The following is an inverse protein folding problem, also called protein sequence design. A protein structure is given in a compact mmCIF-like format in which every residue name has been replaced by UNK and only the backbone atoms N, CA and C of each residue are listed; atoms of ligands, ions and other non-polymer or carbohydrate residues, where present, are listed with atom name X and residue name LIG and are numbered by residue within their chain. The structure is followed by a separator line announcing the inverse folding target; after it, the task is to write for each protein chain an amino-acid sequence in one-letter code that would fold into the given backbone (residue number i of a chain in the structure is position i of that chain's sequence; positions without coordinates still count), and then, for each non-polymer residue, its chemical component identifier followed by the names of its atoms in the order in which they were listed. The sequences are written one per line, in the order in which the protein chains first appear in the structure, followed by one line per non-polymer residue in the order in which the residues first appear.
data_IF_870490069631
#
_entry.id   IF_870490069631
#
_cell.length_a   1.000
_cell.length_b   1.000
_cell.length_c   1.000
_cell.angle_alpha   90.00
_cell.angle_beta   90.00
_cell.angle_gamma   90.00
#
_symmetry.space_group_name_H-M   'P 1'
#
loop_
_entity.id
_entity.type
_entity.pdbx_description
1 polymer ?
#
# COMPACT_ATOMS: atom_id res chain seq x y z
N UNK A 1 -12.67 -12.75 -26.85
CA UNK A 1 -13.40 -11.98 -25.39
C UNK A 1 -15.07 -11.51 -26.26
N UNK A 2 -16.16 -12.02 -25.53
CA UNK A 2 -17.12 -11.41 -26.26
C UNK A 2 -17.20 -10.04 -26.41
N UNK A 3 -17.85 -9.84 -28.01
CA UNK A 3 -17.96 -8.35 -28.19
C UNK A 3 -18.39 -7.09 -27.21
N UNK A 4 -20.01 -7.33 -25.93
CA UNK A 4 -19.71 -7.15 -25.02
C UNK A 4 -18.17 -6.42 -24.38
N UNK A 5 -17.92 -7.61 -23.96
CA UNK A 5 -16.82 -6.95 -22.71
C UNK A 5 -15.41 -6.00 -23.48
N UNK A 6 -15.63 -6.40 -24.70
CA UNK A 6 -14.79 -5.37 -25.84
C UNK A 6 -14.44 -4.15 -25.86
N UNK A 7 -16.20 -3.52 -25.69
CA UNK A 7 -16.71 -2.95 -25.70
C UNK A 7 -16.30 -1.96 -24.42
N UNK A 8 -16.53 -2.41 -23.22
CA UNK A 8 -16.12 -2.38 -21.50
C UNK A 8 -14.51 -1.65 -22.10
N UNK A 9 -13.90 -2.55 -22.17
CA UNK A 9 -12.61 -2.86 -22.39
C UNK A 9 -12.36 -1.16 -23.10
N UNK A 10 -12.38 -1.01 -23.94
CA UNK A 10 -12.02 -0.05 -24.71
C UNK A 10 -12.56 1.44 -24.07
N UNK A 11 -13.70 1.55 -23.71
CA UNK A 11 -14.07 2.54 -22.71
C UNK A 11 -13.41 2.63 -21.64
N UNK A 12 -13.09 1.48 -20.99
CA UNK A 12 -12.74 1.97 -19.54
C UNK A 12 -11.31 2.33 -19.84
N UNK A 13 -10.11 1.63 -21.13
CA UNK A 13 -9.12 2.46 -21.50
C UNK A 13 -9.05 3.70 -21.71
N UNK A 14 -10.61 4.61 -22.85
CA UNK A 14 -10.82 5.86 -22.97
C UNK A 14 -10.64 6.54 -21.50
N UNK A 15 -11.10 6.29 -20.89
CA UNK A 15 -11.42 7.05 -19.28
C UNK A 15 -10.63 6.86 -18.89
N UNK A 16 -9.34 6.01 -18.29
CA UNK A 16 -8.32 5.80 -17.88
C UNK A 16 -7.16 7.26 -18.65
N UNK A 17 -7.10 7.08 -20.03
CA UNK A 17 -6.31 7.65 -20.84
C UNK A 17 -6.76 9.74 -20.65
N UNK A 18 -8.31 9.61 -20.87
CA UNK A 18 -8.50 11.18 -20.64
C UNK A 18 -8.20 11.57 -19.11
N UNK A 19 -8.34 10.81 -18.30
CA UNK A 19 -8.04 11.08 -16.70
C UNK A 19 -6.60 11.99 -16.51
N UNK A 20 -5.76 10.56 -17.35
CA UNK A 20 -4.08 11.07 -17.08
C UNK A 20 -3.96 12.22 -18.40
N UNK A 21 -4.55 12.57 -19.25
CA UNK A 21 -4.42 13.30 -20.31
C UNK A 21 -4.38 14.92 -19.40
N UNK A 22 -6.11 14.69 -19.21
CA UNK A 22 -6.63 16.00 -18.17
C UNK A 22 -5.63 16.15 -16.50
N UNK A 23 -5.00 15.11 -16.76
CA UNK A 23 -4.28 15.39 -15.51
C UNK A 23 -4.90 14.85 -14.16
N UNK A 24 -6.05 14.81 -14.25
CA UNK A 24 -7.42 14.73 -13.03
C UNK A 24 -7.32 14.11 -11.82
N UNK A 25 -6.68 14.72 -10.86
CA UNK A 25 -6.84 13.91 -9.53
C UNK A 25 -7.86 12.73 -9.02
N UNK A 26 -7.71 11.91 -9.27
CA UNK A 26 -9.18 10.84 -9.07
C UNK A 26 -9.09 10.88 -6.94
N UNK A 27 -8.34 11.54 -6.19
CA UNK A 27 -8.34 11.15 -4.73
C UNK A 27 -9.93 11.65 -4.78
N UNK A 28 -10.43 10.90 -4.23
CA UNK A 28 -11.88 11.54 -3.55
C UNK A 28 -11.30 12.10 -1.95
N UNK A 29 -10.77 11.57 -1.64
CA UNK A 29 -10.46 12.37 0.04
C UNK A 29 -10.34 13.46 -0.04
N UNK A 30 -9.06 14.02 -1.21
CA UNK A 30 -8.51 15.14 -1.27
C UNK A 30 -9.06 16.16 -1.95
N UNK A 31 -10.08 15.69 -2.92
CA UNK A 31 -10.97 16.18 -3.65
C UNK A 31 -12.10 16.90 -2.91
N UNK A 32 -12.23 16.20 -1.35
CA UNK A 32 -13.10 16.78 -0.59
C UNK A 32 -12.50 17.44 0.86
N UNK A 33 -11.84 16.89 0.99
CA UNK A 33 -11.03 17.70 2.67
C UNK A 33 -9.58 18.57 2.11
N UNK A 34 -9.11 18.76 1.00
CA UNK A 34 -8.22 19.36 0.36
C UNK A 34 -6.87 19.04 0.86
N UNK A 35 -6.54 17.82 1.65
CA UNK A 35 -5.38 17.54 2.13
C UNK A 35 -5.25 15.80 1.98
N UNK A 36 -3.93 15.76 1.75
CA UNK A 36 -3.56 13.78 1.98
C UNK A 36 -4.15 13.13 2.95
N UNK A 37 -4.86 11.81 2.71
CA UNK A 37 -4.78 11.30 3.79
C UNK A 37 -4.11 10.30 4.61
N UNK A 38 -4.34 10.05 5.93
CA UNK A 38 -3.31 9.19 6.59
C UNK A 38 -2.69 8.13 5.49
N UNK A 39 -2.99 7.32 5.02
CA UNK A 39 -2.45 6.57 3.55
C UNK A 39 -1.92 6.88 2.23
N UNK A 40 -2.07 7.97 2.21
CA UNK A 40 -1.69 8.80 0.69
C UNK A 40 -0.07 8.41 0.81
N UNK A 41 0.53 8.12 -0.54
CA UNK A 41 2.02 7.81 -0.79
C UNK A 41 2.00 6.25 -0.70
N UNK A 42 1.29 5.32 -0.47
CA UNK A 42 1.88 4.37 -0.06
C UNK A 42 1.95 3.28 -1.48
N UNK A 43 1.63 3.07 -2.37
CA UNK A 43 1.71 2.89 -3.91
C UNK A 43 3.19 3.35 -4.22
N UNK A 44 3.40 4.49 -4.22
CA UNK A 44 4.55 5.68 -4.66
C UNK A 44 5.79 4.76 -3.92
N UNK A 45 5.46 4.51 -2.38
CA UNK A 45 6.50 3.92 -1.69
C UNK A 45 6.55 2.83 -2.08
N UNK A 46 5.92 1.54 -2.26
CA UNK A 46 5.93 0.40 -2.84
C UNK A 46 6.98 0.36 -4.12
N UNK A 47 6.16 1.54 -4.94
CA UNK A 47 6.93 1.59 -5.92
C UNK A 47 8.68 1.61 -6.10
N UNK A 48 8.94 2.85 -4.98
CA UNK A 48 10.65 3.01 -4.70
C UNK A 48 11.07 1.84 -4.21
N UNK A 49 10.62 0.74 -3.57
CA UNK A 49 11.15 -0.38 -2.76
C UNK A 49 11.14 -1.46 -4.28
N UNK A 50 10.35 -1.46 -4.90
CA UNK A 50 10.89 -2.13 -6.04
C UNK A 50 11.98 -1.32 -7.10
N UNK A 51 12.11 -0.38 -7.05
CA UNK A 51 12.59 0.66 -7.79
C UNK A 51 14.71 -0.21 -7.04
N UNK A 52 14.16 -0.45 -5.88
CA UNK A 52 15.27 -0.44 -5.00
C UNK A 52 15.72 0.33 -4.28
N UNK A 53 15.28 1.31 -4.29
CA UNK A 53 15.10 2.59 -3.54
C UNK A 53 14.44 2.90 -2.46
N UNK A 54 15.10 1.94 -1.72
CA UNK A 54 14.23 1.57 0.02
C UNK A 54 14.34 3.01 0.34
N UNK A 55 15.34 3.88 0.93
CA UNK A 55 15.62 5.13 1.10
C UNK A 55 14.62 6.00 0.92
N UNK A 56 14.09 6.46 -0.70
CA UNK A 56 13.22 7.24 -0.77
C UNK A 56 11.71 7.10 -0.30
N UNK A 57 11.45 5.39 -0.70
CA UNK A 57 10.24 4.90 -0.17
C UNK A 57 10.02 5.73 1.04
N UNK A 58 10.73 5.94 2.30
CA UNK A 58 10.40 6.44 3.37
C UNK A 58 9.62 7.81 3.35
N UNK A 59 9.97 8.46 1.60
CA UNK A 59 9.58 10.32 1.76
C UNK A 59 8.18 10.54 1.06
N UNK A 60 7.45 8.76 0.89
CA UNK A 60 6.17 8.77 0.52
C UNK A 60 5.31 8.54 2.01
N UNK A 61 5.74 7.52 2.19
CA UNK A 61 4.74 6.92 3.63
C UNK A 61 6.29 5.77 4.44
N UNK A 62 5.86 6.55 5.66
CA UNK A 62 6.77 5.93 6.63
C UNK A 62 6.64 3.76 6.40
N UNK A 63 5.06 3.96 6.62
CA UNK A 63 4.24 2.47 6.58
C UNK A 63 5.03 1.34 6.06
N UNK A 64 5.45 2.04 4.38
CA UNK A 64 6.06 1.44 3.13
C UNK A 64 6.57 0.18 2.99
N UNK A 65 7.87 0.63 4.40
CA UNK A 65 8.80 -0.86 4.24
C UNK A 65 8.37 -1.48 5.12
N UNK A 66 7.67 -1.22 6.18
CA UNK A 66 7.32 -2.08 7.94
C UNK A 66 6.06 -2.86 6.55
N UNK A 67 4.89 -2.73 6.06
CA UNK A 67 3.98 -3.27 5.18
C UNK A 67 4.52 -3.85 4.18
N UNK A 68 5.39 -3.57 3.49
CA UNK A 68 6.20 -4.41 2.76
C UNK A 68 6.43 -5.79 2.96
N UNK A 69 7.58 -5.50 3.80
CA UNK A 69 8.09 -6.51 4.98
C UNK A 69 7.25 -7.93 5.20
N UNK A 70 6.13 -7.27 5.68
CA UNK A 70 4.99 -8.28 6.78
C UNK A 70 4.52 -8.58 5.05
N UNK A 71 4.02 -8.25 4.18
CA UNK A 71 3.03 -8.58 3.19
C UNK A 71 4.09 -9.55 2.64
N UNK A 72 5.41 -9.14 2.12
CA UNK A 72 6.21 -10.67 1.57
C UNK A 72 6.65 -11.88 2.39
N UNK A 73 6.78 -11.46 3.74
CA UNK A 73 7.23 -12.50 4.63
C UNK A 73 6.11 -13.18 4.87
N UNK A 74 4.64 -13.16 5.01
CA UNK A 74 3.44 -13.74 4.57
C UNK A 74 3.36 -14.48 3.73
N UNK A 75 3.48 -14.00 2.65
CA UNK A 75 3.64 -14.45 1.33
C UNK A 75 4.56 -16.28 1.32
N UNK A 76 6.04 -15.31 1.57
CA UNK A 76 6.94 -16.56 1.51
C UNK A 76 6.94 -17.69 2.59
N UNK A 77 5.84 -17.53 3.92
CA UNK A 77 6.05 -18.19 4.59
C UNK A 77 4.58 -19.07 4.22
N UNK A 78 4.09 -18.56 3.84
CA UNK A 78 2.31 -19.55 3.33
C UNK A 78 2.82 -20.65 1.99
N UNK A 79 3.41 -20.18 1.58
CA UNK A 79 3.93 -20.74 0.04
C UNK A 79 5.45 -21.81 0.53
N UNK A 80 5.76 -21.53 1.62
CA UNK A 80 6.89 -22.61 2.51
C UNK A 80 6.05 -23.97 3.03
N UNK A 81 4.97 -23.33 3.82
CA UNK A 81 4.21 -24.37 4.24
C UNK A 81 3.51 -25.40 3.64
N UNK A 82 2.78 -24.63 2.23
CA UNK A 82 2.84 -25.28 1.19
C UNK A 82 3.70 -26.38 1.42
N UNK A 83 4.62 -25.88 0.63
CA UNK A 83 5.44 -26.91 0.21
C UNK A 83 5.96 -27.56 1.20
N UNK A 84 6.22 -27.64 2.46
CA UNK A 84 6.24 -28.66 3.47
C UNK A 84 5.20 -29.53 4.32
N UNK A 85 4.02 -29.15 3.53
CA UNK A 85 2.89 -29.47 3.91
C UNK A 85 2.38 -29.81 5.13
N UNK A 86 3.10 -28.56 5.76
CA UNK A 86 3.00 -27.90 7.32
C UNK A 86 2.90 -26.53 7.92
N UNK A 87 1.66 -26.41 8.99
CA UNK A 87 1.50 -25.45 9.05
C UNK A 87 1.95 -24.23 10.48
N UNK A 88 2.71 -25.31 10.99
CA UNK A 88 3.67 -25.13 12.34
C UNK A 88 4.36 -23.59 11.95
N UNK A 89 5.11 -23.22 10.94
CA UNK A 89 5.37 -21.96 10.44
C UNK A 89 4.54 -20.59 10.75
N UNK A 90 3.03 -21.07 9.98
CA UNK A 90 1.91 -20.12 10.58
C UNK A 90 1.62 -20.08 12.01
N UNK A 91 1.61 -21.24 12.53
CA UNK A 91 1.37 -20.96 13.61
C UNK A 91 2.20 -20.00 14.58
N UNK A 92 3.74 -20.58 14.31
CA UNK A 92 4.58 -19.72 15.06
C UNK A 92 4.29 -17.48 14.77
N UNK A 93 3.86 -17.43 13.05
CA UNK A 93 3.69 -16.29 12.80
C UNK A 93 2.71 -15.80 13.54
N UNK A 94 1.48 -16.72 13.06
CA UNK A 94 0.23 -15.87 14.45
C UNK A 94 0.38 -16.30 15.32
N UNK A 95 0.81 -16.69 16.51
CA UNK A 95 0.87 -16.67 17.70
C UNK A 95 2.32 -15.12 17.97
N UNK A 96 3.33 -14.86 16.84
CA UNK A 96 3.92 -13.75 17.23
C UNK A 96 3.08 -12.45 17.11
N UNK A 97 2.26 -12.30 16.09
CA UNK A 97 1.85 -11.42 15.99
C UNK A 97 -0.27 -11.41 17.22
N UNK A 98 -0.38 -12.11 17.53
CA UNK A 98 -1.31 -12.57 18.57
C UNK A 98 -0.75 -11.91 19.78
N UNK A 99 0.77 -12.30 20.08
CA UNK A 99 1.30 -11.26 21.35
C UNK A 99 1.75 -10.33 21.81
N UNK A 100 2.02 -9.86 20.12
CA UNK A 100 2.48 -8.13 20.13
C UNK A 100 1.30 -7.62 19.92
N UNK A 101 0.45 -8.14 19.51
CA UNK A 101 -1.19 -7.45 18.87
C UNK A 101 -0.93 -5.85 19.11
N UNK A 102 -1.70 -5.69 20.51
CA UNK A 102 -1.26 -4.30 21.05
C UNK A 102 -0.44 -3.37 20.89
N UNK A 103 0.66 -4.10 21.05
CA UNK A 103 1.77 -2.94 20.50
C UNK A 103 1.46 -2.53 19.15
N UNK A 104 1.82 -3.61 18.39
CA UNK A 104 1.77 -3.73 16.81
C UNK A 104 0.57 -2.60 16.55
N UNK A 105 -0.34 -2.37 16.89
CA UNK A 105 -1.73 -1.44 16.95
C UNK A 105 -0.97 0.23 17.51
N UNK A 106 -0.70 -0.33 18.62
CA UNK A 106 -0.54 1.00 19.17
C UNK A 106 0.85 1.91 17.88
N UNK A 107 1.89 0.97 18.01
CA UNK A 107 3.08 1.83 17.17
C UNK A 107 2.58 2.07 16.15
N UNK A 108 1.94 1.41 14.90
CA UNK A 108 1.19 1.58 13.82
C UNK A 108 0.29 2.34 13.65
N UNK A 109 -0.40 3.10 14.56
CA UNK A 109 -1.65 4.60 14.99
C UNK A 109 -0.20 5.74 15.10
N UNK A 110 0.72 5.31 15.89
CA UNK A 110 1.43 6.55 16.13
C UNK A 110 2.21 6.80 15.10
N UNK A 111 3.13 5.85 14.09
CA UNK A 111 3.74 6.03 12.69
C UNK A 111 2.57 6.32 11.65
N UNK A 112 1.10 6.05 11.50
CA UNK A 112 0.37 6.69 10.78
C UNK A 112 -0.07 8.29 11.42
N UNK A 113 -0.08 8.68 11.91
CA UNK A 113 -0.50 9.79 13.00
C UNK A 113 1.08 10.82 12.46
N UNK A 114 2.13 10.07 12.22
CA UNK A 114 3.45 11.01 12.13
C UNK A 114 3.94 11.25 11.01
N UNK A 115 3.45 10.02 9.79
CA UNK A 115 3.40 10.02 8.29
C UNK A 115 2.23 11.11 8.48
N UNK A 116 0.94 11.09 8.79
CA UNK A 116 0.02 12.07 8.27
C UNK A 116 0.21 13.15 8.70
N UNK A 117 0.78 13.80 9.64
CA UNK A 117 1.16 15.34 9.91
C UNK A 117 2.07 15.49 9.11
N UNK A 118 3.41 14.91 8.68
CA UNK A 118 4.46 15.00 7.50
C UNK A 118 3.83 15.28 6.19
N UNK A 119 3.02 14.39 6.34
CA UNK A 119 2.54 14.11 4.54
C UNK A 119 1.47 15.68 4.07
N UNK A 120 0.74 16.36 5.06
CA UNK A 120 0.11 17.49 5.30
C UNK A 120 1.12 18.64 4.84
N UNK A 121 2.43 18.51 4.88
CA UNK A 121 3.12 19.33 4.16
C UNK A 121 4.14 19.01 3.03
N UNK A 122 4.05 17.55 2.66
CA UNK A 122 4.64 16.98 1.49
C UNK A 122 4.47 17.33 0.34
N UNK A 123 5.49 17.86 -0.59
CA UNK A 123 5.00 18.46 -2.15
C UNK A 123 5.09 17.56 -2.64
N UNK A 124 5.26 16.02 -2.52
CA UNK A 124 5.56 15.06 -3.53
C UNK A 124 4.20 14.11 -3.56
N UNK A 125 2.84 15.11 -2.81
CA UNK A 125 1.98 13.94 -3.01
C UNK A 125 0.37 15.21 -2.99
N UNK A 126 0.97 16.06 -3.63
CA UNK A 126 0.12 17.25 -4.29
C UNK A 126 -0.05 17.61 -5.76
#
# INVERSE_FOLDING_TARGET
MKKENFKIFVFVLLVILIINFLNIRVCVFYNIFGIPCPACGMTRAFNRIFMLKVKESFDYNLLGVPLFIIINSYLIINFYSIIKNTDQINIYFEDFFQKYRTALIIVSAVIVMLNWIRNLYNPLLY
#
